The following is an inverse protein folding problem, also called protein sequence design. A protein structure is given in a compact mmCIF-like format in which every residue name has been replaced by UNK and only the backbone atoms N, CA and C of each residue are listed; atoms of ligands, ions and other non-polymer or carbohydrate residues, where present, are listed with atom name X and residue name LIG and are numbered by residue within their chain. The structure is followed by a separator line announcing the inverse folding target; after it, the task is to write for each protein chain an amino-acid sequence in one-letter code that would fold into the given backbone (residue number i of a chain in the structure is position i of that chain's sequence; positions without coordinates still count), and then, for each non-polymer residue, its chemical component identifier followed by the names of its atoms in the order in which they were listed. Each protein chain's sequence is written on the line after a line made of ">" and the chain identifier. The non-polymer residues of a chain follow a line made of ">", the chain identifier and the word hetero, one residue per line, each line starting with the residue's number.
data_IF_864584387210
#
_entry.id   IF_864584387210
#
_cell.length_a   1.000
_cell.length_b   1.000
_cell.length_c   1.000
_cell.angle_alpha   90.00
_cell.angle_beta   90.00
_cell.angle_gamma   90.00
#
_symmetry.space_group_name_H-M   'P 1'
#
loop_
_entity.id
_entity.type
_entity.pdbx_description
1 polymer ?
#
# COMPACT_ATOMS: atom_id res chain seq x y z
N UNK A 1 -42.33 -15.66 -8.76
CA UNK A 1 -41.61 -14.36 -8.14
C UNK A 1 -39.79 -15.18 -7.42
N UNK A 2 -40.05 -16.81 -7.23
CA UNK A 2 -38.91 -16.90 -6.47
C UNK A 2 -37.72 -16.98 -7.60
N UNK A 3 -37.86 -17.18 -9.00
CA UNK A 3 -36.78 -17.55 -10.38
C UNK A 3 -36.19 -15.53 -10.04
N UNK A 4 -37.26 -14.66 -10.65
CA UNK A 4 -36.45 -13.47 -9.94
C UNK A 4 -35.62 -13.06 -8.91
N UNK A 5 -36.40 -12.85 -7.45
CA UNK A 5 -35.18 -13.22 -6.65
C UNK A 5 -34.15 -13.59 -6.93
N UNK A 6 -33.23 -15.27 -7.45
CA UNK A 6 -32.92 -15.79 -7.74
C UNK A 6 -31.39 -15.04 -8.90
N UNK A 7 -32.35 -14.59 -9.86
CA UNK A 7 -31.62 -13.85 -10.59
C UNK A 7 -30.80 -11.85 -10.19
N UNK A 8 -32.05 -11.51 -9.07
CA UNK A 8 -31.57 -10.44 -8.79
C UNK A 8 -30.11 -10.58 -7.72
N UNK A 9 -30.05 -12.22 -6.99
CA UNK A 9 -29.05 -12.31 -6.40
C UNK A 9 -28.07 -12.43 -6.90
N UNK A 10 -28.26 -13.25 -8.34
CA UNK A 10 -26.46 -14.01 -9.10
C UNK A 10 -26.21 -12.31 -9.32
N UNK A 11 -26.95 -11.84 -10.16
CA UNK A 11 -26.34 -10.68 -10.51
C UNK A 11 -25.49 -9.28 -9.92
N UNK A 12 -26.17 -8.97 -8.62
CA UNK A 12 -25.46 -8.41 -7.61
C UNK A 12 -24.41 -9.22 -7.39
N UNK A 13 -24.21 -10.62 -6.71
CA UNK A 13 -23.18 -11.18 -7.12
C UNK A 13 -21.52 -10.93 -7.97
N UNK A 14 -22.51 -11.07 -9.21
CA UNK A 14 -21.31 -10.81 -10.11
C UNK A 14 -20.97 -9.24 -10.35
N UNK A 15 -22.09 -8.44 -10.08
CA UNK A 15 -21.58 -6.84 -10.07
C UNK A 15 -20.40 -6.70 -8.72
N UNK A 16 -20.73 -7.18 -7.41
CA UNK A 16 -19.65 -7.59 -6.62
C UNK A 16 -18.51 -8.04 -7.11
N UNK A 17 -18.25 -8.96 -7.55
CA UNK A 17 -16.89 -9.70 -7.88
C UNK A 17 -16.17 -8.56 -8.82
N UNK A 18 -16.75 -8.55 -9.99
CA UNK A 18 -16.16 -7.40 -10.72
C UNK A 18 -15.85 -6.13 -10.18
N UNK A 19 -16.24 -5.65 -9.53
CA UNK A 19 -15.68 -4.57 -8.41
C UNK A 19 -14.49 -4.92 -7.55
N UNK A 20 -15.28 -5.54 -7.05
CA UNK A 20 -13.71 -6.01 -6.14
C UNK A 20 -12.37 -5.94 -6.75
N UNK A 21 -12.25 -6.85 -7.58
CA UNK A 21 -11.60 -7.59 -8.82
C UNK A 21 -10.60 -5.75 -9.15
N UNK A 22 -11.55 -5.28 -9.39
CA UNK A 22 -11.26 -3.76 -10.49
C UNK A 22 -10.59 -2.99 -9.32
N UNK A 23 -11.00 -2.92 -7.83
CA UNK A 23 -10.80 -2.23 -6.94
C UNK A 23 -8.95 -3.18 -6.00
N UNK A 24 -8.71 -4.41 -5.93
CA UNK A 24 -7.58 -4.58 -5.91
C UNK A 24 -6.33 -4.80 -7.09
N UNK A 25 -6.64 -4.23 -8.00
CA UNK A 25 -6.17 -4.11 -9.56
C UNK A 25 -5.36 -2.41 -9.39
N UNK A 26 -6.49 -1.82 -8.88
CA UNK A 26 -6.20 -0.21 -8.77
C UNK A 26 -5.67 -0.04 -7.07
N UNK A 27 -5.53 -0.89 -6.26
CA UNK A 27 -4.95 -0.93 -5.02
C UNK A 27 -2.99 -1.32 -5.32
N UNK A 28 -3.40 -2.31 -5.92
CA UNK A 28 -2.00 -3.05 -6.24
C UNK A 28 -1.03 -1.75 -7.58
N UNK A 29 -2.02 -1.30 -8.25
CA UNK A 29 -1.14 0.20 -9.08
C UNK A 29 -0.62 1.28 -8.13
N UNK A 30 -1.55 1.36 -7.15
CA UNK A 30 -1.75 2.46 -5.96
C UNK A 30 -0.52 1.94 -4.91
N UNK A 31 -0.06 1.02 -4.53
CA UNK A 31 1.03 0.63 -3.84
C UNK A 31 2.71 0.99 -4.52
N UNK A 32 2.42 0.37 -5.79
CA UNK A 32 3.71 0.53 -6.63
C UNK A 32 3.91 1.94 -6.93
N UNK A 33 2.86 2.65 -7.17
CA UNK A 33 3.55 4.57 -7.75
C UNK A 33 3.63 4.91 -6.12
N UNK A 34 3.21 4.97 -5.08
CA UNK A 34 3.60 5.13 -3.57
C UNK A 34 5.38 4.57 -3.27
N UNK A 35 5.67 3.20 -3.84
CA UNK A 35 6.40 3.04 -3.26
C UNK A 35 7.64 3.56 -4.57
N UNK A 36 7.66 3.57 -5.55
CA UNK A 36 8.11 4.28 -6.35
C UNK A 36 8.48 5.63 -6.18
N UNK A 37 7.68 6.60 -5.52
CA UNK A 37 7.80 7.92 -5.31
C UNK A 37 8.54 8.06 -3.27
N UNK A 38 8.53 6.63 -2.93
CA UNK A 38 9.12 6.88 -1.80
C UNK A 38 10.83 6.40 -2.14
N UNK A 39 11.09 5.55 -3.19
CA UNK A 39 12.50 5.08 -3.04
C UNK A 39 12.97 6.88 -4.40
N UNK A 40 12.36 7.19 -4.71
CA UNK A 40 12.54 8.33 -5.89
C UNK A 40 13.26 9.49 -4.64
N UNK A 41 12.61 9.75 -3.69
CA UNK A 41 12.73 10.80 -2.51
C UNK A 41 13.83 10.27 -1.83
N UNK A 42 13.78 9.05 -1.49
CA UNK A 42 15.12 8.67 -0.75
C UNK A 42 15.99 8.56 -1.18
N UNK A 43 15.82 8.22 -2.69
CA UNK A 43 17.68 8.25 -3.86
C UNK A 43 17.42 9.82 -4.24
N UNK A 44 16.57 10.85 -3.84
CA UNK A 44 17.14 12.05 -4.06
C UNK A 44 18.12 12.69 -3.23
N UNK A 45 17.53 12.44 -1.75
CA UNK A 45 17.97 12.87 -0.56
C UNK A 45 19.69 12.13 -0.68
N UNK A 46 19.32 11.58 -0.41
CA UNK A 46 20.91 10.06 -0.77
C UNK A 46 21.81 11.03 -1.62
N UNK A 47 21.29 11.38 -2.72
CA UNK A 47 22.08 12.09 -3.73
C UNK A 47 22.89 13.35 -3.43
N UNK A 48 21.72 14.17 -2.85
CA UNK A 48 22.33 15.38 -2.20
C UNK A 48 23.59 15.19 -0.99
N UNK A 49 23.01 14.58 0.06
CA UNK A 49 23.99 14.03 0.83
C UNK A 49 25.48 13.51 0.46
N UNK A 50 25.25 12.88 -0.81
CA UNK A 50 27.01 12.40 -1.71
C UNK A 50 27.68 13.34 -2.26
N UNK A 51 26.91 14.66 -2.66
CA UNK A 51 27.14 15.89 -3.28
C UNK A 51 28.44 16.52 -2.15
N UNK A 52 29.66 17.03 -2.72
CA UNK A 52 30.93 17.08 -2.06
C UNK A 52 30.42 18.86 -1.76
N UNK A 53 29.74 19.53 -2.65
CA UNK A 53 29.37 21.06 -2.63
C UNK A 53 28.03 20.99 -1.75
N UNK A 54 27.60 19.99 -1.49
CA UNK A 54 26.24 20.28 -0.38
C UNK A 54 26.29 19.89 0.81
N UNK A 55 26.74 21.71 1.66
CA UNK A 55 26.66 21.03 3.21
C UNK A 55 25.46 21.78 3.27
N UNK A 56 24.79 20.78 4.39
CA UNK A 56 23.36 21.17 5.42
C UNK A 56 24.43 22.23 6.40
N UNK A 57 23.42 23.58 6.22
CA UNK A 57 24.19 24.73 7.20
C UNK A 57 23.17 24.72 8.23
N UNK A 58 21.54 24.39 8.26
CA UNK A 58 20.81 24.21 9.05
C UNK A 58 20.62 23.23 10.53
N UNK A 59 20.70 23.12 10.96
CA UNK A 59 20.56 22.03 13.10
C UNK A 59 19.41 21.54 12.47
N UNK A 60 18.07 22.82 11.97
CA UNK A 60 16.93 22.28 12.20
C UNK A 60 16.45 21.55 10.75
N UNK A 61 17.32 22.27 9.47
CA UNK A 61 16.69 21.33 8.37
C UNK A 61 17.13 20.04 8.03
N UNK A 62 18.38 19.84 8.78
CA UNK A 62 19.13 18.88 8.98
C UNK A 62 17.94 17.38 9.74
N UNK A 63 17.32 17.82 10.97
CA UNK A 63 16.58 17.22 11.93
C UNK A 63 15.27 16.95 11.08
N UNK A 64 14.31 17.48 10.25
CA UNK A 64 13.34 17.87 9.64
C UNK A 64 13.88 16.22 8.13
N UNK A 65 14.57 16.92 7.40
CA UNK A 65 15.23 15.72 6.46
C UNK A 65 15.71 14.16 6.99
N UNK A 66 16.18 14.20 7.83
CA UNK A 66 16.20 13.29 8.69
C UNK A 66 15.04 12.09 9.15
N UNK A 67 13.90 13.25 9.35
CA UNK A 67 12.64 12.79 10.20
C UNK A 67 11.98 12.30 8.70
N UNK A 68 12.07 12.72 7.95
CA UNK A 68 11.14 12.59 6.72
C UNK A 68 11.65 11.35 6.30
N UNK A 69 13.17 11.34 5.84
CA UNK A 69 14.01 10.31 5.53
C UNK A 69 13.84 8.84 5.97
N UNK A 70 13.66 8.61 7.65
CA UNK A 70 13.08 7.81 8.66
C UNK A 70 11.51 7.10 8.20
N UNK A 71 11.13 8.51 8.05
CA UNK A 71 9.42 7.62 7.55
C UNK A 71 8.88 6.85 6.78
N UNK A 72 9.78 8.00 5.87
CA UNK A 72 9.26 7.37 3.97
C UNK A 72 10.35 5.47 4.23
N UNK A 73 11.52 5.95 4.80
CA UNK A 73 11.91 4.15 5.12
C UNK A 73 11.09 3.71 5.79
N UNK A 74 10.57 3.38 6.57
CA UNK A 74 9.04 3.03 7.43
C UNK A 74 8.14 2.98 6.38
N UNK A 75 7.78 3.59 5.49
CA UNK A 75 6.98 3.34 4.82
C UNK A 75 6.93 2.79 3.45
N UNK A 76 7.47 2.52 2.94
CA UNK A 76 8.99 1.46 2.25
C UNK A 76 8.45 -0.23 2.61
N UNK A 77 9.09 -0.35 3.91
CA UNK A 77 8.34 -1.45 4.41
C UNK A 77 7.12 -1.86 4.54
N UNK A 78 6.07 -1.03 4.97
CA UNK A 78 5.07 -1.17 5.47
C UNK A 78 4.22 -1.31 3.99
N UNK A 79 4.61 -0.83 2.53
CA UNK A 79 4.03 -1.27 1.61
C UNK A 79 4.62 -2.19 1.06
N UNK A 80 5.54 -2.48 1.37
CA UNK A 80 6.03 -3.96 0.98
C UNK A 80 5.13 -5.15 1.81
N UNK A 81 5.41 -4.80 2.91
CA UNK A 81 4.41 -5.71 3.68
C UNK A 81 3.08 -6.19 2.88
N UNK A 82 1.96 -4.60 2.67
CA UNK A 82 0.89 -4.59 1.75
C UNK A 82 0.91 -5.43 0.73
N UNK A 83 1.94 -5.45 0.05
CA UNK A 83 2.06 -6.08 -1.62
C UNK A 83 2.23 -7.36 -1.01
N UNK A 84 2.65 -7.56 -0.08
CA UNK A 84 3.14 -9.24 0.02
C UNK A 84 1.46 -10.37 0.80
N UNK A 85 1.50 -9.25 1.33
CA UNK A 85 0.00 -9.77 1.76
C UNK A 85 -0.91 -10.05 0.88
N UNK A 86 -1.18 -9.05 -0.37
CA UNK A 86 -1.77 -8.80 -1.23
C UNK A 86 -1.75 -10.60 -1.86
N UNK A 87 -0.74 -10.21 -2.21
CA UNK A 87 0.24 -11.32 -3.07
C UNK A 87 -0.52 -12.91 -2.62
N UNK A 88 -0.62 -12.93 -1.06
CA UNK A 88 -0.79 -13.85 -0.57
C UNK A 88 -2.37 -14.48 -0.38
N UNK A 89 -3.26 -13.21 0.16
CA UNK A 89 -4.76 -13.34 -0.60
C UNK A 89 -4.95 -13.03 -1.93
N UNK A 90 -4.28 -13.41 -3.21
CA UNK A 90 -4.59 -13.67 -4.40
C UNK A 90 -4.59 -15.39 -4.90
N UNK A 91 -3.12 -15.56 -4.20
CA UNK A 91 -3.04 -17.34 -3.93
C UNK A 91 -4.14 -18.08 -3.09
N UNK A 92 -4.49 -17.26 -1.91
CA UNK A 92 -5.26 -17.99 -1.24
C UNK A 92 -6.87 -17.95 -2.04
N UNK A 93 -7.34 -16.90 -2.79
CA UNK A 93 -8.26 -16.96 -3.29
C UNK A 93 -8.61 -17.99 -4.75
N UNK A 94 -7.25 -17.76 -5.44
CA UNK A 94 -7.65 -18.60 -6.85
C UNK A 94 -7.36 -20.36 -5.77
N UNK A 95 -6.74 -20.73 -4.60
CA UNK A 95 -7.07 -21.97 -4.49
C UNK A 95 -8.57 -22.34 -4.07
N UNK A 96 -9.45 -20.93 -3.29
CA UNK A 96 -11.02 -21.26 -3.20
C UNK A 96 -11.32 -21.45 -4.57
N UNK A 97 -10.95 -20.71 -5.30
CA UNK A 97 -11.91 -21.30 -6.96
C UNK A 97 -11.44 -22.36 -7.31
N UNK A 98 -9.96 -23.24 -7.53
CA UNK A 98 -9.99 -23.99 -7.53
C UNK A 98 -10.61 -25.31 -6.99
N UNK A 99 -10.84 -24.94 -5.48
CA UNK A 99 -11.49 -26.15 -4.58
C UNK A 99 -12.68 -26.36 -5.24
N UNK A 100 -13.93 -25.06 -5.33
CA UNK A 100 -14.82 -24.99 -5.88
C UNK A 100 -15.22 -25.89 -7.29
N UNK A 101 -14.32 -26.22 -7.91
CA UNK A 101 -14.32 -27.15 -9.31
C UNK A 101 -13.81 -28.30 -8.79
N UNK A 102 -13.38 -28.81 -7.94
CA UNK A 102 -13.33 -30.00 -7.20
C UNK A 102 -14.04 -30.74 -6.23
N UNK A 103 -15.20 -29.75 -6.22
CA UNK A 103 -15.91 -30.49 -5.15
C UNK A 103 -15.65 -30.94 -3.47
N UNK A 104 -14.99 -30.49 -3.20
CA UNK A 104 -14.02 -30.32 -2.03
C UNK A 104 -14.18 -29.76 -1.28
N UNK A 105 -15.53 -29.62 -0.46
CA UNK A 105 -16.09 -28.64 0.23
C UNK A 105 -15.60 -28.35 1.60
N UNK A 106 -14.27 -29.40 2.04
CA UNK A 106 -14.12 -29.04 3.24
C UNK A 106 -12.75 -28.18 3.46
N UNK A 107 -13.11 -27.08 4.68
CA UNK A 107 -12.50 -25.54 4.63
C UNK A 107 -12.60 -24.89 4.11
N UNK A 108 -13.32 -24.93 2.98
CA UNK A 108 -14.20 -23.38 2.78
C UNK A 108 -14.46 -22.50 3.53
N UNK A 109 -15.02 -22.31 4.78
CA UNK A 109 -15.92 -21.21 5.64
C UNK A 109 -14.05 -20.81 6.18
N UNK A 110 -13.65 -21.77 6.67
CA UNK A 110 -12.14 -21.36 7.55
C UNK A 110 -11.21 -20.64 6.52
N UNK A 111 -11.12 -20.79 5.16
CA UNK A 111 -10.03 -20.14 4.27
C UNK A 111 -10.77 -18.70 4.17
N UNK A 112 -12.18 -18.93 4.15
CA UNK A 112 -12.70 -17.57 3.82
C UNK A 112 -12.47 -16.48 4.57
N UNK A 113 -12.66 -17.15 5.52
CA UNK A 113 -12.35 -16.02 7.48
C UNK A 113 -10.98 -14.99 7.58
N UNK A 114 -9.89 -16.12 7.22
CA UNK A 114 -8.75 -15.85 6.88
C UNK A 114 -8.69 -14.62 6.11
N UNK A 115 -8.68 -15.14 4.43
CA UNK A 115 -8.97 -13.78 3.80
C UNK A 115 -9.57 -12.63 3.94
N UNK A 116 -10.28 -12.54 4.92
CA UNK A 116 -11.52 -11.31 5.22
C UNK A 116 -11.08 -10.42 6.16
N UNK A 117 -10.08 -11.18 7.30
CA UNK A 117 -9.01 -10.78 8.20
C UNK A 117 -7.71 -9.95 7.21
N UNK A 118 -7.19 -10.86 6.88
CA UNK A 118 -5.69 -10.56 5.84
C UNK A 118 -6.20 -8.84 5.14
N UNK A 119 -7.34 -9.08 4.04
CA UNK A 119 -7.87 -7.70 3.47
C UNK A 119 -7.89 -6.70 4.23
N UNK A 120 -8.76 -6.64 5.45
CA UNK A 120 -9.05 -5.82 6.16
C UNK A 120 -7.67 -4.77 6.81
N UNK A 121 -6.72 -6.10 7.11
CA UNK A 121 -5.31 -5.62 7.69
C UNK A 121 -4.79 -5.25 6.27
N UNK A 122 -4.77 -5.56 5.50
CA UNK A 122 -3.98 -4.49 4.56
C UNK A 122 -4.34 -3.21 4.32
N UNK A 123 -5.89 -3.22 3.75
CA UNK A 123 -6.71 -1.82 3.87
C UNK A 123 -6.20 -0.73 5.27
N UNK A 124 -5.93 -0.99 6.61
CA UNK A 124 -5.73 -0.25 7.36
C UNK A 124 -4.17 -0.30 7.65
N UNK A 125 -3.60 -0.73 7.12
CA UNK A 125 -1.99 -0.97 6.77
C UNK A 125 -1.52 0.60 5.30
N UNK A 126 -2.47 0.11 4.56
CA UNK A 126 -2.44 1.00 3.53
C UNK A 126 -3.00 2.55 3.81
N UNK A 127 -4.20 2.85 4.55
CA UNK A 127 -4.38 3.91 4.91
C UNK A 127 -3.18 4.68 6.07
N UNK A 128 -2.36 3.68 6.96
CA UNK A 128 -1.35 4.74 7.77
C UNK A 128 -0.59 5.02 6.89
N UNK A 129 0.03 4.20 5.98
CA UNK A 129 0.65 4.56 4.79
C UNK A 129 0.77 5.67 4.04
N UNK A 130 -0.51 5.82 3.54
CA UNK A 130 -0.78 7.13 2.74
C UNK A 130 -0.36 8.37 4.12
N UNK A 131 -0.85 8.15 5.07
CA UNK A 131 -0.49 9.19 5.87
C UNK A 131 1.17 9.73 6.36
N UNK A 132 1.77 8.40 6.75
CA UNK A 132 3.30 8.32 7.14
C UNK A 132 3.91 8.97 5.94
N UNK A 133 3.18 8.37 4.49
CA UNK A 133 4.10 9.00 3.12
C UNK A 133 4.21 10.34 3.10
N UNK A 134 2.92 11.23 3.29
CA UNK A 134 2.11 12.52 2.83
C UNK A 134 2.98 13.08 4.30
N UNK A 135 3.60 12.87 5.08
CA UNK A 135 4.02 12.95 6.32
C UNK A 135 5.32 13.22 6.00
N UNK A 136 6.29 12.29 5.58
CA UNK A 136 7.70 12.16 5.13
C UNK A 136 7.65 13.32 4.17
N UNK A 137 6.78 13.38 3.03
CA UNK A 137 7.25 14.21 1.65
C UNK A 137 6.93 15.60 2.70
N UNK A 138 6.31 16.11 3.66
CA UNK A 138 6.34 17.39 3.99
C UNK A 138 7.66 17.54 4.93
N UNK A 139 8.09 17.00 5.59
CA UNK A 139 9.56 16.91 6.22
C UNK A 139 10.47 17.32 5.40
N UNK A 140 10.66 16.73 4.47
CA UNK A 140 11.63 16.41 3.90
C UNK A 140 11.66 17.80 2.74
N UNK A 141 10.50 18.45 2.37
CA UNK A 141 9.92 19.83 1.81
C UNK A 141 10.49 20.57 2.71
N UNK A 142 10.03 20.97 3.56
CA UNK A 142 10.02 21.68 4.59
C UNK A 142 11.41 22.16 5.24
N UNK A 143 12.39 20.62 5.12
CA UNK A 143 13.55 20.53 5.88
C UNK A 143 14.58 21.20 4.68
N UNK A 144 14.56 21.04 3.10
CA UNK A 144 15.26 21.28 1.89
C UNK A 144 14.74 22.63 2.22
N UNK A 145 13.00 23.38 2.49
CA UNK A 145 12.85 24.91 2.01
C UNK A 145 13.86 25.58 3.20
N UNK A 146 13.82 25.07 4.82
CA UNK A 146 14.76 25.80 5.40
C UNK A 146 16.11 25.86 5.04
N UNK A 147 16.60 24.80 4.54
CA UNK A 147 18.34 24.51 3.98
C UNK A 147 18.65 26.04 2.91
N UNK A 148 17.36 26.02 2.18
CA UNK A 148 17.93 26.78 1.32
C UNK A 148 17.73 28.04 1.11
N UNK A 149 16.94 28.58 2.40
CA UNK A 149 16.57 29.73 2.73
C UNK A 149 17.57 30.33 3.85
N UNK A 150 18.55 29.23 4.23
CA UNK A 150 19.57 29.41 5.27
C UNK A 150 21.18 29.55 4.73
N UNK A 151 20.88 29.24 3.44
CA UNK A 151 22.10 28.77 2.46
C UNK A 151 22.40 30.86 1.83
#
# INVERSE_FOLDING_TARGET
>A
MKSKKENDMTNKNQSFIRWQGRAIEELGKTVNLLLALCLATIGFVVSKFLEKDFSFNSCIGKVFILIGSLALLFDTIILLLVMLNRLNSFKSTAQIARQRETENRTNIKSLRNEVTQKDKCTWILFKYSIVIFVLGELFIILGLFIEIFVR
#
